data_IF_615744037935
#
_entry.id   IF_615744037935
#
_cell.length_a   1.000
_cell.length_b   1.000
_cell.length_c   1.000
_cell.angle_alpha   90.00
_cell.angle_beta   90.00
_cell.angle_gamma   90.00
#
_symmetry.space_group_name_H-M   'P 1'
#
loop_
_entity.id
_entity.type
_entity.pdbx_description
1 polymer ?
#
# COMPACT_ATOMS: atom_id res chain seq x y z
N UNK A 1 -13.24 -33.74 -16.21
CA UNK A 1 -13.39 -32.43 -16.91
C UNK A 1 -12.37 -31.43 -16.76
N UNK A 2 -11.02 -31.21 -16.84
CA UNK A 2 -10.42 -29.82 -17.30
C UNK A 2 -10.94 -29.01 -17.19
N UNK A 3 -10.62 -27.74 -16.71
CA UNK A 3 -11.35 -26.61 -17.11
C UNK A 3 -10.38 -25.95 -17.62
N UNK A 4 -11.50 -25.72 -18.82
CA UNK A 4 -11.07 -24.75 -20.33
C UNK A 4 -9.56 -23.46 -19.74
N UNK A 5 -8.99 -23.09 -20.47
CA UNK A 5 -7.22 -22.63 -19.71
C UNK A 5 -8.18 -20.92 -20.33
N UNK A 6 -9.15 -20.87 -21.03
CA UNK A 6 -9.83 -19.61 -20.82
C UNK A 6 -10.76 -19.44 -19.36
N UNK A 7 -10.74 -20.18 -18.93
CA UNK A 7 -11.63 -19.83 -17.33
C UNK A 7 -10.69 -19.52 -16.42
N UNK A 8 -9.04 -19.37 -16.55
CA UNK A 8 -8.31 -19.33 -15.53
C UNK A 8 -8.32 -17.74 -16.00
N UNK A 9 -8.65 -16.72 -16.21
CA UNK A 9 -8.01 -15.42 -16.26
C UNK A 9 -7.55 -15.04 -14.98
N UNK A 10 -6.11 -15.34 -14.64
CA UNK A 10 -5.39 -14.72 -14.51
C UNK A 10 -5.46 -13.17 -13.93
N UNK A 11 -5.46 -12.48 -13.34
CA UNK A 11 -5.80 -11.06 -12.85
C UNK A 11 -4.38 -10.35 -13.91
N UNK A 12 -4.73 -9.64 -14.77
CA UNK A 12 -4.10 -8.39 -15.53
C UNK A 12 -3.24 -7.46 -14.48
N UNK A 13 -4.03 -6.91 -13.01
CA UNK A 13 -3.08 -6.33 -12.33
C UNK A 13 -2.62 -6.92 -11.37
N UNK A 14 -1.74 -6.19 -10.74
CA UNK A 14 -0.69 -6.58 -9.53
C UNK A 14 -1.18 -6.39 -8.24
N UNK A 15 -2.32 -5.22 -8.23
CA UNK A 15 -2.87 -4.88 -7.31
C UNK A 15 -4.27 -4.73 -7.20
N UNK A 16 -4.94 -4.19 -6.18
CA UNK A 16 -6.45 -4.20 -6.15
C UNK A 16 -6.72 -2.45 -6.57
N UNK A 17 -7.40 -1.93 -7.58
CA UNK A 17 -7.79 -0.69 -7.68
C UNK A 17 -8.76 -0.15 -7.43
N UNK A 18 -9.24 1.71 -7.16
CA UNK A 18 -10.07 2.03 -6.14
C UNK A 18 -10.86 2.39 -7.67
N UNK A 19 -12.18 2.29 -7.64
CA UNK A 19 -13.50 3.28 -7.81
C UNK A 19 -13.13 5.25 -7.58
N UNK A 20 -13.84 5.85 -8.80
CA UNK A 20 -13.98 7.28 -7.73
C UNK A 20 -15.07 7.17 -7.23
N UNK A 21 -14.91 8.29 -5.82
CA UNK A 21 -16.57 8.09 -4.77
C UNK A 21 -16.92 9.54 -5.54
N UNK A 22 -18.62 9.08 -5.78
CA UNK A 22 -19.28 10.44 -6.15
C UNK A 22 -20.48 10.53 -5.20
N UNK A 23 -19.99 10.10 -3.59
CA UNK A 23 -21.23 9.91 -2.90
C UNK A 23 -21.85 8.97 -1.90
N UNK A 24 -22.03 8.85 -1.10
CA UNK A 24 -22.70 7.27 -0.52
C UNK A 24 -21.50 6.55 0.34
N UNK A 25 -22.06 5.54 1.20
CA UNK A 25 -21.70 4.60 2.14
C UNK A 25 -22.24 3.03 2.23
N UNK A 26 -21.72 2.71 2.27
CA UNK A 26 -22.52 1.17 2.56
C UNK A 26 -23.08 1.39 3.99
N UNK A 27 -24.28 0.49 4.24
CA UNK A 27 -24.77 1.38 5.51
C UNK A 27 -24.59 0.88 6.57
N UNK A 28 -23.25 -0.08 6.97
CA UNK A 28 -22.44 -0.17 8.13
C UNK A 28 -21.37 0.91 7.92
N UNK A 29 -21.58 1.64 7.12
CA UNK A 29 -19.96 2.71 6.66
C UNK A 29 -19.07 2.16 6.42
N UNK A 30 -18.24 3.06 7.01
CA UNK A 30 -16.44 2.90 5.95
C UNK A 30 -14.90 3.51 6.58
N UNK A 31 -14.14 2.61 6.34
CA UNK A 31 -12.99 2.99 6.35
C UNK A 31 -12.40 4.11 5.98
N UNK A 32 -11.55 5.46 6.63
CA UNK A 32 -11.45 6.02 5.79
C UNK A 32 -9.78 6.63 6.21
N UNK A 33 -9.21 6.49 5.04
CA UNK A 33 -7.75 6.55 5.18
C UNK A 33 -7.26 7.85 4.20
N UNK A 34 -6.18 8.35 4.80
CA UNK A 34 -4.88 9.58 4.01
C UNK A 34 -5.07 8.61 2.55
N UNK A 35 -5.19 9.56 1.35
CA UNK A 35 -4.47 9.16 0.73
C UNK A 35 -2.98 10.06 0.06
N UNK A 36 -1.97 9.14 0.73
CA UNK A 36 -0.76 9.42 0.77
C UNK A 36 -0.10 9.78 -1.21
N UNK A 37 0.01 10.75 -1.32
CA UNK A 37 0.79 11.45 -2.63
C UNK A 37 1.89 10.94 -2.95
N UNK A 38 2.14 9.19 -2.96
CA UNK A 38 3.52 8.66 -3.78
C UNK A 38 3.00 8.00 -4.69
N UNK A 39 3.88 6.90 -4.87
CA UNK A 39 4.08 5.78 -5.94
C UNK A 39 3.37 4.38 -5.14
N UNK A 40 2.26 4.14 -5.84
CA UNK A 40 1.72 2.57 -5.44
C UNK A 40 2.50 1.74 -5.55
N UNK A 41 3.30 1.06 -4.10
CA UNK A 41 4.22 -0.24 -4.71
C UNK A 41 3.57 -1.52 -3.52
N UNK A 42 4.06 -2.64 -3.95
CA UNK A 42 3.62 -4.24 -3.36
C UNK A 42 4.94 -4.62 -2.96
N UNK A 43 5.30 -5.27 -1.95
CA UNK A 43 6.13 -6.09 -1.72
C UNK A 43 5.64 -7.70 -2.13
N UNK A 44 6.35 -7.86 -3.09
CA UNK A 44 5.80 -9.60 -3.69
C UNK A 44 7.40 -10.29 -4.02
N UNK A 45 7.28 -11.70 -3.53
CA UNK A 45 8.10 -12.34 -4.15
C UNK A 45 9.82 -11.82 -3.42
N UNK A 46 9.86 -10.93 -2.65
CA UNK A 46 11.44 -10.58 -2.26
C UNK A 46 12.03 -9.40 -3.35
N UNK A 47 10.72 -8.46 -3.86
CA UNK A 47 10.86 -7.14 -4.84
C UNK A 47 9.68 -6.58 -4.29
N UNK A 48 10.22 -5.30 -4.49
CA UNK A 48 9.08 -3.60 -4.62
C UNK A 48 8.46 -3.24 -5.94
N UNK A 49 7.69 -3.48 -5.82
CA UNK A 49 7.28 -3.43 -7.38
C UNK A 49 6.10 -2.54 -7.64
N UNK A 50 6.05 -1.62 -8.10
CA UNK A 50 4.79 -0.25 -8.51
C UNK A 50 3.72 -1.30 -9.25
N UNK A 51 2.99 -1.06 -9.56
CA UNK A 51 1.29 -1.30 -9.80
C UNK A 51 1.64 -1.81 -11.12
N UNK A 52 2.32 -1.19 -12.12
CA UNK A 52 2.76 -1.87 -13.19
C UNK A 52 4.04 -2.59 -13.14
N UNK A 53 4.24 -3.57 -12.27
CA UNK A 53 5.43 -4.36 -12.26
C UNK A 53 6.70 -3.92 -12.68
N UNK A 54 6.86 -2.57 -12.66
CA UNK A 54 8.38 -1.61 -12.34
C UNK A 54 9.19 -1.96 -10.95
N UNK A 55 10.41 -2.39 -11.31
CA UNK A 55 10.86 -2.52 -9.50
C UNK A 55 11.59 -1.39 -9.06
N UNK A 56 11.60 -1.13 -7.91
CA UNK A 56 11.80 0.26 -7.30
C UNK A 56 13.26 -0.29 -6.66
N UNK A 57 14.23 0.66 -6.51
CA UNK A 57 15.85 0.33 -6.26
C UNK A 57 16.15 1.09 -4.86
N UNK A 58 17.28 1.27 -4.29
CA UNK A 58 17.44 1.75 -3.31
C UNK A 58 16.56 1.89 -2.06
N UNK A 59 16.03 0.33 -1.56
CA UNK A 59 15.05 0.05 -0.33
C UNK A 59 15.56 -0.82 0.31
N UNK A 60 16.82 -1.07 0.09
CA UNK A 60 17.49 -2.31 1.30
C UNK A 60 16.90 -2.26 2.52
N UNK A 61 16.62 -1.06 3.19
CA UNK A 61 16.63 -1.17 4.74
C UNK A 61 14.70 -1.33 4.92
N UNK A 62 13.93 -0.99 3.50
CA UNK A 62 12.38 -1.43 3.73
C UNK A 62 12.23 -2.91 3.41
N UNK A 63 13.25 -3.76 2.29
CA UNK A 63 13.36 -4.92 1.98
C UNK A 63 13.88 -5.44 3.49
N UNK A 64 14.95 -5.07 4.18
CA UNK A 64 15.32 -5.86 5.38
C UNK A 64 13.89 -6.13 5.90
N UNK A 65 13.35 -4.86 6.11
CA UNK A 65 12.20 -5.08 7.27
C UNK A 65 11.15 -5.95 6.80
N UNK A 66 10.85 -5.92 5.91
CA UNK A 66 9.72 -6.86 5.42
C UNK A 66 10.22 -8.53 5.35
N UNK A 67 11.52 -8.56 5.17
CA UNK A 67 11.97 -10.26 5.37
C UNK A 67 12.05 -10.22 6.92
N UNK A 68 12.39 -9.28 7.57
CA UNK A 68 12.26 -9.87 9.21
C UNK A 68 10.66 -9.99 9.40
N UNK A 69 10.01 -9.42 8.73
CA UNK A 69 8.54 -9.75 9.09
C UNK A 69 8.11 -10.88 8.49
N UNK A 70 8.11 -10.97 7.56
CA UNK A 70 7.95 -12.48 7.08
C UNK A 70 9.06 -13.87 7.62
N UNK A 71 9.95 -13.53 8.21
CA UNK A 71 10.87 -14.73 8.95
C UNK A 71 9.96 -14.94 10.25
N UNK A 72 9.68 -13.70 11.13
CA UNK A 72 8.79 -13.63 12.39
C UNK A 72 7.34 -14.65 11.98
N UNK A 73 6.48 -14.28 11.01
CA UNK A 73 5.52 -15.08 10.37
C UNK A 73 5.69 -16.36 10.11
N UNK A 74 6.66 -17.15 9.43
CA UNK A 74 6.91 -18.08 8.98
C UNK A 74 6.56 -18.47 7.74
N UNK A 75 5.97 -17.18 6.76
CA UNK A 75 5.46 -17.29 5.59
C UNK A 75 5.98 -16.15 5.30
N UNK A 76 5.69 -16.24 3.39
CA UNK A 76 5.88 -14.86 2.61
C UNK A 76 4.21 -14.41 2.76
N UNK A 77 4.50 -13.17 2.69
CA UNK A 77 3.42 -12.07 2.70
C UNK A 77 3.30 -11.18 1.48
N UNK A 78 2.31 -11.09 0.91
CA UNK A 78 2.42 -9.61 0.01
C UNK A 78 1.94 -8.92 0.79
N UNK A 79 2.62 -7.50 0.68
CA UNK A 79 2.34 -6.05 1.76
C UNK A 79 2.07 -4.96 -0.04
N UNK A 80 1.11 -4.24 0.61
CA UNK A 80 0.37 -3.53 -0.54
C UNK A 80 0.54 -2.13 0.28
N UNK A 81 1.51 -1.20 -0.83
CA UNK A 81 1.22 0.63 0.05
C UNK A 81 1.79 1.23 -0.76
N UNK A 82 2.12 2.35 -0.30
CA UNK A 82 2.51 3.37 -1.04
C UNK A 82 4.14 3.69 -0.92
N UNK A 83 4.93 3.90 -1.56
CA UNK A 83 5.96 4.43 -1.76
C UNK A 83 6.33 5.82 -1.83
N UNK A 84 7.63 6.79 -0.95
CA UNK A 84 7.63 7.42 -0.58
C UNK A 84 8.73 8.09 -0.51
N UNK A 85 9.24 8.61 -1.51
CA UNK A 85 11.00 9.43 -0.89
C UNK A 85 10.49 10.47 0.04
N UNK A 86 11.82 11.12 0.12
CA UNK A 86 12.14 12.43 0.93
C UNK A 86 12.16 13.50 -0.42
N UNK A 87 11.02 14.47 0.21
CA UNK A 87 10.78 15.64 -0.60
C UNK A 87 9.76 15.14 -1.87
N UNK A 88 8.92 14.20 -1.30
CA UNK A 88 7.26 14.06 -1.84
C UNK A 88 7.53 13.92 -3.11
N UNK A 89 6.16 13.75 -4.05
CA UNK A 89 5.81 12.97 -5.07
C UNK A 89 6.81 12.96 -6.08
N UNK A 90 7.34 14.22 -6.51
CA UNK A 90 8.52 14.27 -7.39
C UNK A 90 9.66 13.81 -7.62
N UNK A 91 10.22 13.67 -5.66
CA UNK A 91 11.34 13.17 -5.71
C UNK A 91 11.28 11.51 -5.59
N UNK A 92 9.75 11.22 -5.45
CA UNK A 92 9.59 9.29 -5.64
C UNK A 92 9.75 9.46 -6.77
N UNK A 93 8.63 10.10 -7.88
CA UNK A 93 9.52 9.61 -9.47
C UNK A 93 10.89 9.95 -10.02
N UNK A 94 11.41 11.23 -9.33
CA UNK A 94 13.02 10.64 -9.27
C UNK A 94 13.45 9.58 -9.40
N UNK A 95 13.23 9.00 -7.91
CA UNK A 95 14.06 8.03 -7.25
C UNK A 95 13.52 6.58 -8.19
N UNK A 96 12.32 6.47 -8.61
CA UNK A 96 11.71 5.18 -9.57
C UNK A 96 12.38 5.89 -10.40
N UNK A 97 12.34 6.66 -11.65
CA UNK A 97 13.63 6.71 -12.56
C UNK A 97 14.82 6.56 -12.79
N UNK A 98 15.46 6.31 -11.40
CA UNK A 98 16.98 5.82 -11.34
C UNK A 98 17.04 4.45 -11.20
N UNK A 99 15.68 3.63 -11.35
CA UNK A 99 15.83 2.39 -11.42
C UNK A 99 16.31 1.61 -10.11
N UNK A 100 17.14 0.31 -10.12
CA UNK A 100 18.00 -0.14 -9.54
C UNK A 100 18.94 0.28 -8.71
N UNK A 101 19.77 1.71 -9.14
CA UNK A 101 20.46 2.02 -8.36
C UNK A 101 20.02 3.40 -8.05
N UNK A 102 19.03 3.34 -7.64
CA UNK A 102 18.61 4.91 -6.38
C UNK A 102 19.24 4.66 -5.36
N UNK A 103 19.50 5.75 -4.77
CA UNK A 103 20.15 5.72 -3.78
C UNK A 103 19.23 5.30 -2.46
N UNK A 104 19.57 4.85 -1.55
CA UNK A 104 18.51 4.38 0.01
C UNK A 104 17.89 5.50 0.36
N UNK A 105 16.68 5.13 0.20
CA UNK A 105 15.88 6.09 0.44
C UNK A 105 14.25 5.65 0.38
N UNK A 106 13.29 6.65 0.79
CA UNK A 106 12.12 6.90 1.15
C UNK A 106 11.68 5.99 2.04
N UNK A 107 9.86 5.44 2.38
CA UNK A 107 9.26 5.05 3.16
C UNK A 107 8.01 4.56 2.41
N UNK A 108 8.03 3.18 2.64
CA UNK A 108 6.58 2.31 2.83
C UNK A 108 5.19 2.65 3.23
N UNK A 109 4.34 3.49 2.86
CA UNK A 109 3.26 3.35 3.86
C UNK A 109 2.08 2.56 3.50
N UNK A 110 2.26 1.19 4.26
CA UNK A 110 1.07 -0.08 3.94
C UNK A 110 -0.09 0.76 4.69
N UNK A 111 -1.20 -0.14 3.82
CA UNK A 111 -2.49 0.06 3.86
C UNK A 111 -3.04 -1.14 3.95
N UNK A 112 -2.52 -2.25 2.81
CA UNK A 112 -2.91 -4.02 2.91
C UNK A 112 -2.00 -4.91 2.95
N UNK A 113 -2.43 -6.61 3.52
CA UNK A 113 -1.24 -6.97 3.34
C UNK A 113 -2.29 -8.24 3.33
N UNK A 114 -2.15 -9.47 2.80
CA UNK A 114 -2.37 -10.73 2.40
C UNK A 114 -1.44 -11.72 2.62
N UNK A 115 -1.12 -13.65 3.12
CA UNK A 115 -0.50 -14.33 2.78
C UNK A 115 -0.19 -14.40 1.12
N UNK A 116 0.89 -14.50 0.28
CA UNK A 116 1.20 -14.83 -0.70
C UNK A 116 0.64 -15.54 -1.49
N UNK A 117 0.46 -16.98 -0.74
CA UNK A 117 -0.16 -17.69 -1.72
C UNK A 117 -1.79 -17.60 -2.03
N UNK A 118 -2.36 -16.42 -1.46
CA UNK A 118 -3.67 -15.78 -1.60
C UNK A 118 -3.55 -14.55 -2.58
N UNK A 119 -2.60 -13.87 -2.65
CA UNK A 119 -2.64 -13.19 -3.65
C UNK A 119 -2.27 -13.73 -4.87
N UNK A 120 -1.49 -15.04 -5.12
CA UNK A 120 -1.14 -15.63 -6.53
C UNK A 120 -2.68 -16.07 -7.05
N UNK A 121 -3.55 -16.53 -6.26
CA UNK A 121 -4.76 -16.63 -6.64
C UNK A 121 -5.77 -15.86 -6.84
N UNK A 122 -5.57 -14.52 -7.06
CA UNK A 122 -6.11 -13.08 -7.39
C UNK A 122 -6.42 -12.95 -6.33
N UNK A 123 -6.24 -12.88 -5.03
CA UNK A 123 -6.93 -11.97 -4.37
C UNK A 123 -7.01 -13.23 -2.64
N UNK A 124 -8.34 -12.58 -1.90
CA UNK A 124 -7.99 -13.38 -0.72
C UNK A 124 -9.75 -12.74 -0.04
N UNK A 125 -11.03 -13.73 0.50
CA UNK A 125 -11.96 -13.73 0.65
C UNK A 125 -11.66 -12.54 2.13
N UNK A 126 -10.93 -13.07 3.03
CA UNK A 126 -10.95 -12.20 4.38
C UNK A 126 -11.21 -11.05 4.14
N UNK A 127 -12.27 -10.25 5.09
CA UNK A 127 -12.61 -8.60 5.09
C UNK A 127 -11.30 -8.08 4.96
N UNK A 128 -11.48 -7.34 4.95
CA UNK A 128 -10.53 -5.66 5.47
C UNK A 128 -10.14 -5.59 6.56
N UNK A 129 -11.52 -5.53 7.48
CA UNK A 129 -10.81 -5.28 8.96
C UNK A 129 -9.68 -6.77 9.31
N UNK A 130 -9.78 -7.79 8.70
CA UNK A 130 -9.13 -9.03 9.44
C UNK A 130 -7.81 -9.00 8.55
N UNK A 131 -7.83 -8.31 7.20
CA UNK A 131 -6.21 -8.01 6.14
C UNK A 131 -5.56 -6.79 7.33
N UNK A 132 -6.32 -5.55 7.97
CA UNK A 132 -5.85 -4.56 8.66
C UNK A 132 -5.73 -5.02 9.88
N UNK A 133 -6.09 -5.88 10.44
CA UNK A 133 -5.77 -6.08 11.96
C UNK A 133 -4.01 -7.53 11.50
N UNK A 134 -3.82 -7.92 10.62
CA UNK A 134 -3.06 -8.54 10.49
C UNK A 134 -2.51 -8.27 10.24
N UNK A 135 -2.02 -7.19 8.83
CA UNK A 135 -0.86 -5.68 9.14
C UNK A 135 -0.20 -5.57 10.25
N UNK A 136 -1.35 -5.27 10.70
CA UNK A 136 -0.43 -4.14 12.13
C UNK A 136 0.24 -5.62 13.39
N UNK A 137 -0.67 -6.56 13.45
CA UNK A 137 0.39 -7.61 14.32
C UNK A 137 1.39 -7.90 13.19
N UNK A 138 1.28 -8.19 12.20
CA UNK A 138 2.84 -8.70 11.54
C UNK A 138 3.83 -7.17 11.54
N UNK A 139 3.33 -6.48 11.50
CA UNK A 139 4.14 -5.15 11.31
C UNK A 139 4.77 -5.20 13.26
N UNK A 140 3.82 -5.18 14.29
CA UNK A 140 4.47 -5.62 15.25
C UNK A 140 5.45 -6.64 15.76
N UNK A 141 5.65 -8.02 14.82
CA UNK A 141 5.90 -9.15 15.27
C UNK A 141 7.69 -8.71 15.23
N UNK A 142 7.94 -7.89 14.86
CA UNK A 142 9.33 -7.63 15.03
C UNK A 142 9.96 -6.20 15.35
N UNK A 143 10.53 -6.05 16.62
CA UNK A 143 11.08 -4.61 16.65
C UNK A 143 11.24 -3.52 15.38
N UNK A 144 11.14 -2.49 15.30
CA UNK A 144 11.79 -1.68 14.27
C UNK A 144 12.48 -1.52 14.14
N UNK A 145 13.71 -1.82 13.78
CA UNK A 145 15.31 -1.81 13.85
C UNK A 145 16.02 -0.44 13.59
N UNK A 146 14.84 0.50 13.31
CA UNK A 146 15.09 2.01 13.61
C UNK A 146 15.33 2.68 15.29
N UNK A 147 14.79 1.42 16.11
CA UNK A 147 15.06 1.84 17.37
C UNK A 147 16.30 1.87 18.12
N UNK A 148 17.04 0.68 17.22
CA UNK A 148 18.59 0.46 17.79
C UNK A 148 19.22 0.56 16.63
N UNK A 149 20.53 1.02 16.64
CA UNK A 149 21.28 1.13 15.38
C UNK A 149 22.14 -0.36 15.06
N UNK A 150 21.67 -1.45 13.72
CA UNK A 150 22.11 -2.69 13.96
C UNK A 150 22.95 -2.34 12.17
N UNK A 151 23.67 -3.64 11.44
CA UNK A 151 24.45 -3.31 10.86
C UNK A 151 23.34 -4.36 9.66
N UNK A 152 22.03 -3.68 8.75
CA UNK A 152 21.55 -3.85 7.69
C UNK A 152 22.08 -4.28 6.49
N UNK A 153 22.47 -5.75 6.10
CA UNK A 153 22.97 -6.22 4.82
C UNK A 153 22.26 -5.18 3.38
N UNK A 154 22.63 -4.84 2.55
CA UNK A 154 22.30 -4.26 1.75
C UNK A 154 22.54 -2.72 1.48
N UNK A 155 22.08 -2.00 3.14
CA UNK A 155 22.09 -0.58 3.02
C UNK A 155 23.43 -0.34 3.07
N UNK A 156 24.92 -0.79 3.17
CA UNK A 156 25.83 -0.46 3.51
C UNK A 156 26.07 0.90 4.58
N UNK A 157 25.67 0.86 5.41
CA UNK A 157 25.58 1.55 6.74
C UNK A 157 24.58 3.07 6.41
N UNK A 158 24.03 2.95 5.40
CA UNK A 158 23.05 4.24 5.13
C UNK A 158 22.14 3.75 5.73
N UNK A 159 21.69 4.68 6.70
CA UNK A 159 20.43 4.86 7.55
C UNK A 159 19.48 6.32 6.79
N UNK A 160 17.81 5.85 6.14
CA UNK A 160 17.01 6.95 5.53
C UNK A 160 16.36 7.72 6.46
N UNK A 161 16.31 8.96 6.08
CA UNK A 161 16.01 9.65 6.86
C UNK A 161 14.00 9.34 6.78
N UNK A 162 13.32 9.04 8.52
CA UNK A 162 11.82 8.57 8.41
C UNK A 162 12.01 7.09 8.54
N UNK A 163 10.99 6.06 9.27
CA UNK A 163 11.13 4.77 9.27
C UNK A 163 11.17 4.05 7.95
N UNK A 164 11.41 3.26 7.50
CA UNK A 164 11.26 2.15 6.76
C UNK A 164 9.78 1.90 6.59
N UNK A 165 8.95 1.55 7.40
CA UNK A 165 7.59 1.17 7.07
C UNK A 165 6.48 1.95 7.97
N UNK A 166 5.61 2.38 7.72
CA UNK A 166 4.50 2.92 7.93
C UNK A 166 2.99 2.37 7.91
N UNK A 167 2.07 2.14 8.78
CA UNK A 167 0.74 1.57 8.59
C UNK A 167 0.14 2.71 8.46
N UNK A 168 -1.08 2.98 7.22
CA UNK A 168 -1.79 4.07 7.14
C UNK A 168 -3.04 4.00 8.25
N UNK A 169 -3.10 5.41 9.19
CA UNK A 169 -4.15 5.13 9.91
C UNK A 169 -5.53 5.10 9.38
N UNK A 170 -6.55 4.66 10.00
CA UNK A 170 -7.60 4.36 9.58
C UNK A 170 -8.95 5.05 10.69
N UNK A 171 -9.83 5.57 10.17
CA UNK A 171 -10.84 6.70 10.63
C UNK A 171 -12.17 5.87 10.28
N UNK A 172 -12.94 5.81 11.11
CA UNK A 172 -14.12 5.40 10.73
C UNK A 172 -15.11 6.76 10.17
N UNK A 173 -16.21 6.79 9.17
CA UNK A 173 -16.81 6.94 8.82
C UNK A 173 -18.69 6.25 8.62
N UNK A 174 -19.82 6.89 9.68
CA UNK A 174 -20.71 6.57 9.83
C UNK A 174 -21.70 7.28 8.14
N UNK A 175 -21.10 8.09 7.82
CA UNK A 175 -22.15 9.60 7.11
C UNK A 175 -21.22 9.61 5.99
N UNK A 176 -21.92 10.36 4.86
CA UNK A 176 -21.23 11.13 3.46
C UNK A 176 -20.71 12.42 4.00
N UNK A 177 -21.04 13.15 5.36
CA UNK A 177 -20.41 14.00 6.00
C UNK A 177 -19.36 13.72 6.81
N UNK A 178 -18.98 12.56 7.39
CA UNK A 178 -17.97 12.18 7.81
C UNK A 178 -16.88 11.96 6.29
N UNK A 179 -17.22 11.78 5.45
CA UNK A 179 -16.02 11.59 4.29
C UNK A 179 -15.65 12.94 3.90
N UNK A 180 -16.68 13.70 4.02
CA UNK A 180 -16.37 14.95 3.22
C UNK A 180 -15.40 15.43 4.30
N UNK A 181 -16.29 15.68 5.43
CA UNK A 181 -15.31 16.14 6.57
C UNK A 181 -13.45 15.92 6.83
N UNK A 182 -13.78 14.67 6.49
CA UNK A 182 -12.33 14.22 6.86
C UNK A 182 -11.45 14.37 5.43
N UNK A 183 -11.87 14.55 4.65
CA UNK A 183 -11.57 14.92 2.85
C UNK A 183 -10.94 16.34 3.20
N UNK A 184 -11.79 17.49 3.58
CA UNK A 184 -11.59 18.64 4.06
C UNK A 184 -10.37 18.82 4.95
N UNK A 185 -10.38 18.03 6.02
CA UNK A 185 -9.04 18.06 7.28
C UNK A 185 -7.29 17.29 6.42
N UNK A 186 -7.84 16.36 5.54
CA UNK A 186 -6.74 16.34 4.54
C UNK A 186 -6.23 17.56 4.04
N UNK A 187 -7.17 18.38 3.18
CA UNK A 187 -7.01 19.21 1.94
C UNK A 187 -6.39 20.12 2.82
N UNK A 188 -6.88 20.76 3.95
CA UNK A 188 -6.12 21.65 4.50
C UNK A 188 -4.65 21.71 5.07
N UNK A 189 -4.09 20.48 4.79
CA UNK A 189 -2.74 20.16 5.18
C UNK A 189 -2.62 20.29 3.60
N UNK A 190 -2.96 20.21 3.12
CA UNK A 190 -2.20 19.73 1.49
C UNK A 190 -1.68 18.88 0.76
N UNK A 191 -2.59 17.42 1.81
CA UNK A 191 -2.66 16.17 1.09
C UNK A 191 -3.85 16.44 -0.06
N UNK A 192 -3.58 15.10 -0.82
CA UNK A 192 -4.80 14.62 -1.82
C UNK A 192 -5.51 14.57 -2.01
N UNK A 193 -6.18 13.64 -0.90
CA UNK A 193 -7.44 13.10 -0.26
C UNK A 193 -7.67 11.89 0.50
N UNK A 194 -8.77 11.52 0.55
CA UNK A 194 -8.98 10.72 0.68
C UNK A 194 -9.53 8.51 0.32
N UNK A 195 -8.77 7.66 0.90
CA UNK A 195 -9.31 6.64 0.21
C UNK A 195 -10.45 5.98 1.51
N UNK A 196 -12.00 5.61 0.58
CA UNK A 196 -12.86 5.53 1.43
C UNK A 196 -12.67 3.79 0.92
N UNK A 197 -12.82 2.83 1.86
CA UNK A 197 -13.23 1.31 1.95
C UNK A 197 -13.92 0.85 3.13
N UNK A 198 -14.66 -0.15 1.83
CA UNK A 198 -15.80 -1.16 2.56
C UNK A 198 -15.11 -2.06 3.35
N UNK A 199 -15.06 -1.37 5.09
CA UNK A 199 -14.42 -2.89 5.96
C UNK A 199 -14.77 -4.15 5.91
N UNK A 200 -15.63 -4.82 5.04
CA UNK A 200 -16.71 -5.95 4.72
C UNK A 200 -15.99 -6.48 3.46
N UNK A 201 -15.08 -5.74 2.86
CA UNK A 201 -14.75 -6.23 1.73
C UNK A 201 -13.64 -7.27 1.30
N UNK A 202 -13.91 -8.20 0.31
CA UNK A 202 -12.38 -8.81 0.23
C UNK A 202 -11.47 -8.00 -0.82
N UNK A 203 -10.59 -8.64 -1.22
CA UNK A 203 -9.61 -8.06 -1.98
C UNK A 203 -9.50 -9.01 -3.10
N UNK A 204 -9.26 -8.30 -4.22
CA UNK A 204 -9.24 -8.57 -5.51
C UNK A 204 -8.05 -7.92 -6.11
N UNK A 205 -7.40 -8.71 -6.88
CA UNK A 205 -6.60 -7.91 -8.07
C UNK A 205 -7.28 -7.49 -9.43
N UNK A 206 -8.14 -6.73 -9.30
CA UNK A 206 -9.05 -5.98 -10.36
C UNK A 206 -9.50 -4.40 -9.53
N UNK A 207 -9.85 -3.56 -10.49
CA UNK A 207 -11.18 -2.75 -10.22
C UNK A 207 -12.35 -2.93 -8.86
N UNK A 208 -12.29 -2.56 -8.23
CA UNK A 208 -13.32 -2.72 -7.34
C UNK A 208 -13.57 -1.57 -7.21
N UNK A 209 -15.38 -1.63 -6.60
CA UNK A 209 -16.03 -0.10 -5.82
C UNK A 209 -15.96 -0.25 -4.22
N UNK A 210 -15.62 -1.57 -3.91
CA UNK A 210 -15.36 -1.55 -2.12
C UNK A 210 -14.34 -0.42 -1.56
N UNK A 211 -13.08 -0.07 -2.99
CA UNK A 211 -12.36 0.49 -2.61
C UNK A 211 -12.43 2.37 -3.75
N UNK A 212 -13.00 3.42 -2.74
CA UNK A 212 -13.23 4.62 -3.73
C UNK A 212 -12.40 5.10 -3.35
N UNK A 213 -11.73 6.52 -4.18
CA UNK A 213 -10.95 7.91 -3.88
C UNK A 213 -11.80 8.98 -4.23
N UNK A 214 -11.61 9.99 -2.63
CA UNK A 214 -12.03 11.10 -3.27
C UNK A 214 -10.93 12.29 -2.83
N UNK A 215 -10.96 13.08 -4.08
CA UNK A 215 -9.62 14.21 -4.13
C UNK A 215 -10.39 15.69 -4.71
N UNK A 216 -9.15 15.95 -4.20
CA UNK A 216 -9.75 17.97 -4.00
C UNK A 216 -9.75 18.20 -6.26
N UNK A 217 -10.90 18.87 -6.06
CA UNK A 217 -10.41 19.20 -7.64
C UNK A 217 -9.27 19.89 -8.33
N UNK A 218 -9.02 19.44 -9.79
CA UNK A 218 -7.59 19.79 -9.96
C UNK A 218 -6.56 18.84 -9.72
N UNK A 219 -7.02 17.45 -8.79
CA UNK A 219 -5.74 16.22 -8.60
C UNK A 219 -5.77 15.26 -10.18
N UNK A 220 -5.20 15.64 -10.91
CA UNK A 220 -5.25 14.72 -11.92
C UNK A 220 -4.67 13.60 -11.57
N UNK A 221 -4.64 12.38 -12.72
CA UNK A 221 -4.31 11.04 -12.66
C UNK A 221 -2.71 11.31 -13.40
N UNK A 222 -1.47 11.36 -12.72
CA UNK A 222 -0.63 11.42 -13.40
C UNK A 222 0.40 10.66 -13.39
N UNK A 223 0.21 10.43 -14.66
CA UNK A 223 0.87 8.91 -15.17
C UNK A 223 2.25 9.05 -15.25
N UNK A 224 3.04 8.47 -14.36
CA UNK A 224 4.48 8.22 -14.58
C UNK A 224 5.09 8.22 -15.82
N UNK A 225 5.58 9.06 -16.73
CA UNK A 225 6.40 9.25 -18.08
C UNK A 225 7.57 7.95 -18.41
#
# INVERSE_FOLDING_TARGET
MSPHPALNKRSRELVQLAGEWRGGLPDHGAWIEEKIDGVRAAWIGGELLTREGIPIGGIDHIAYRLRSIEKAAGHAIMFDGEFLAPGGYRATLRHIGQGLRAPEGGTLHLFDAMPAPEWAEGGTTRPLYERKRMLRDWVALAADPSADWEWRPGTKGREPIGPALSVVPDTWAASQADVERLACEIWAKGGEGVMIKDAESVYCRARSNAWLKYKRAGWSTRKVA
#
